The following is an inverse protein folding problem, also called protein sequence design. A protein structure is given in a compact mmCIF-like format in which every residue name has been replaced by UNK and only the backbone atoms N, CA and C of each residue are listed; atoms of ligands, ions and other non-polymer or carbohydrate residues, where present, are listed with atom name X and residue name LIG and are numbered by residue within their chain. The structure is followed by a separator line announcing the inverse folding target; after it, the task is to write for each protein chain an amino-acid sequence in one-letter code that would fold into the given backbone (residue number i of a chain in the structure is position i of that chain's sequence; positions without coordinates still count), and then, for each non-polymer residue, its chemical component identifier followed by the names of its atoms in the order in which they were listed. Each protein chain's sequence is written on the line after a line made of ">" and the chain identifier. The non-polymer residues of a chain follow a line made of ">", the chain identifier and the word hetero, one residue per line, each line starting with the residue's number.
data_IF_847898034720
#
_entry.id   IF_847898034720
#
_cell.length_a   1.000
_cell.length_b   1.000
_cell.length_c   1.000
_cell.angle_alpha   90.00
_cell.angle_beta   90.00
_cell.angle_gamma   90.00
#
_symmetry.space_group_name_H-M   'P 1'
#
loop_
_entity.id
_entity.type
_entity.pdbx_description
1 polymer ?
#
# COMPACT_ATOMS: atom_id res chain seq x y z
N UNK A 1 -19.22 24.73 12.81
CA UNK A 1 -18.20 24.40 12.77
C UNK A 1 -17.96 23.15 11.50
N UNK A 2 -16.72 23.26 10.94
CA UNK A 2 -16.54 22.66 9.94
C UNK A 2 -16.12 21.29 10.91
N UNK A 3 -16.49 19.73 10.56
CA UNK A 3 -16.13 18.84 11.21
C UNK A 3 -14.91 18.55 10.62
N UNK A 4 -13.67 18.28 11.82
CA UNK A 4 -12.55 18.41 11.71
C UNK A 4 -12.15 17.06 10.84
N UNK A 5 -11.28 16.84 10.37
CA UNK A 5 -11.09 14.99 9.56
C UNK A 5 -9.93 14.68 10.27
N UNK A 6 -9.44 15.11 11.05
CA UNK A 6 -8.19 14.46 11.73
C UNK A 6 -8.10 14.83 13.14
N UNK A 7 -7.71 14.28 14.40
CA UNK A 7 -7.17 14.64 15.40
C UNK A 7 -6.29 15.39 15.94
N UNK A 8 -4.83 15.21 15.14
CA UNK A 8 -3.39 15.75 15.38
C UNK A 8 -3.06 15.39 14.34
N UNK A 9 -2.02 17.03 13.54
CA UNK A 9 -1.55 17.05 12.50
C UNK A 9 -0.11 17.17 13.23
N UNK A 10 0.38 17.00 14.75
CA UNK A 10 1.44 16.41 15.34
C UNK A 10 2.45 15.43 15.13
N UNK A 11 3.54 15.25 15.33
CA UNK A 11 3.96 13.66 14.84
C UNK A 11 4.15 12.53 16.45
N UNK A 12 3.37 12.32 16.40
CA UNK A 12 2.48 12.13 18.02
C UNK A 12 1.84 10.39 17.64
N UNK A 13 3.08 9.14 18.84
CA UNK A 13 1.82 7.93 18.42
C UNK A 13 1.04 7.65 19.90
N UNK A 14 0.02 7.95 19.72
CA UNK A 14 -1.46 7.59 21.11
C UNK A 14 -1.37 5.89 21.23
N UNK A 15 -1.02 5.72 22.17
CA UNK A 15 -1.29 4.37 22.39
C UNK A 15 -2.68 4.09 21.98
N UNK A 16 -2.96 2.61 20.96
CA UNK A 16 -3.90 2.13 20.39
C UNK A 16 -4.64 0.72 20.77
N UNK A 17 -3.36 0.11 21.61
CA UNK A 17 -4.03 -1.12 22.43
C UNK A 17 -3.54 -0.89 23.96
N UNK A 18 -4.05 -1.71 24.92
CA UNK A 18 -3.60 -1.78 26.11
C UNK A 18 -2.91 -3.14 25.97
N UNK A 19 -2.90 -3.53 25.73
CA UNK A 19 -1.21 -4.58 25.07
C UNK A 19 -0.69 -4.52 24.36
N UNK A 20 0.41 -4.20 25.60
CA UNK A 20 1.89 -3.56 25.37
C UNK A 20 2.80 -4.58 24.29
N UNK A 21 2.62 -5.55 23.81
CA UNK A 21 3.01 -6.32 22.63
C UNK A 21 2.18 -5.84 21.58
N UNK A 22 0.58 -5.97 21.69
CA UNK A 22 -0.08 -5.37 20.45
C UNK A 22 0.26 -3.87 19.75
N UNK A 23 0.43 -2.97 20.92
CA UNK A 23 0.96 -1.57 20.82
C UNK A 23 2.38 -1.66 20.22
N UNK A 24 3.32 -2.51 20.21
CA UNK A 24 4.63 -2.20 20.02
C UNK A 24 4.36 -2.40 18.52
N UNK A 25 3.90 -3.63 17.87
CA UNK A 25 3.68 -4.20 16.53
C UNK A 25 2.95 -3.02 15.61
N UNK A 26 2.08 -2.19 16.70
CA UNK A 26 1.68 -1.02 15.59
C UNK A 26 2.12 0.21 15.52
N UNK A 27 3.54 -0.23 15.78
CA UNK A 27 4.59 1.51 15.23
C UNK A 27 5.74 0.59 14.92
N UNK A 28 5.85 1.20 12.94
CA UNK A 28 6.54 0.54 12.17
C UNK A 28 7.41 1.46 11.93
N UNK A 29 8.66 1.64 12.12
CA UNK A 29 9.91 2.51 11.19
C UNK A 29 9.77 2.72 10.03
N UNK A 30 9.52 3.41 9.39
CA UNK A 30 9.62 3.58 7.57
C UNK A 30 10.59 2.70 7.10
N UNK A 31 11.76 1.85 7.67
CA UNK A 31 12.60 1.35 7.36
C UNK A 31 12.34 0.15 7.16
N UNK A 32 11.57 -0.80 8.34
CA UNK A 32 11.42 -2.03 8.59
C UNK A 32 10.72 -2.84 6.83
N UNK A 33 9.82 -2.13 5.96
CA UNK A 33 9.38 -2.85 4.98
C UNK A 33 10.73 -2.94 4.03
N UNK A 34 11.62 -1.89 3.96
CA UNK A 34 12.84 -2.26 3.22
C UNK A 34 13.56 -3.57 3.81
N UNK A 35 14.18 -3.80 4.71
CA UNK A 35 15.11 -5.11 5.56
C UNK A 35 14.16 -6.11 5.38
N UNK A 36 12.54 -6.14 4.62
CA UNK A 36 12.09 -7.37 5.15
C UNK A 36 11.73 -7.45 3.36
N UNK A 37 11.51 -6.55 2.92
CA UNK A 37 10.72 -6.60 1.31
C UNK A 37 12.03 -6.42 0.10
N UNK A 38 12.90 -6.10 0.60
CA UNK A 38 14.11 -6.06 -0.80
C UNK A 38 14.99 -6.93 -0.84
N UNK A 39 15.23 -8.46 0.13
CA UNK A 39 15.68 -9.68 0.37
C UNK A 39 14.60 -10.48 -0.34
N UNK A 40 13.39 -10.37 -0.21
CA UNK A 40 12.10 -11.22 -0.82
C UNK A 40 12.02 -11.09 -2.60
N UNK A 41 12.06 -9.38 -2.79
CA UNK A 41 12.05 -8.92 -4.26
C UNK A 41 13.98 -9.46 -4.61
N UNK A 42 14.80 -9.77 -3.85
CA UNK A 42 15.85 -10.09 -4.54
C UNK A 42 16.00 -11.72 -4.74
N UNK A 43 15.12 -12.42 -4.02
CA UNK A 43 15.11 -14.06 -3.76
C UNK A 43 14.26 -14.15 -5.05
N UNK A 44 12.76 -13.69 -5.08
CA UNK A 44 12.06 -14.21 -6.32
C UNK A 44 12.61 -13.61 -7.63
N UNK A 45 13.27 -12.56 -7.61
CA UNK A 45 14.14 -11.99 -8.87
C UNK A 45 15.48 -13.44 -9.33
N UNK A 46 16.16 -13.51 -8.56
CA UNK A 46 17.11 -14.83 -8.08
C UNK A 46 16.35 -15.97 -9.04
N UNK A 47 15.32 -16.54 -8.32
CA UNK A 47 14.35 -17.43 -8.77
C UNK A 47 13.99 -17.84 -10.46
N UNK A 48 13.68 -16.71 -10.62
CA UNK A 48 12.93 -15.95 -11.62
C UNK A 48 14.14 -16.40 -12.91
N UNK A 49 15.21 -16.32 -12.74
CA UNK A 49 16.25 -16.43 -13.58
C UNK A 49 16.93 -18.15 -13.24
N UNK A 50 17.17 -18.75 -11.97
CA UNK A 50 17.76 -19.98 -12.19
C UNK A 50 16.52 -21.24 -12.42
N UNK A 51 15.87 -21.01 -11.34
CA UNK A 51 14.20 -21.80 -11.81
C UNK A 51 13.35 -21.60 -12.76
N UNK A 52 13.13 -20.76 -13.37
CA UNK A 52 11.74 -20.71 -14.21
C UNK A 52 12.57 -19.75 -15.61
N UNK A 53 14.29 -19.63 -15.63
CA UNK A 53 14.88 -19.72 -16.80
C UNK A 53 14.46 -18.65 -17.48
N UNK A 54 14.04 -17.60 -16.79
CA UNK A 54 13.16 -16.30 -17.51
C UNK A 54 14.50 -15.56 -18.30
N UNK A 55 14.02 -14.99 -19.52
CA UNK A 55 15.12 -14.51 -20.05
C UNK A 55 15.19 -12.62 -19.95
N UNK A 56 15.60 -11.65 -20.24
CA UNK A 56 15.99 -10.19 -19.35
C UNK A 56 14.37 -9.34 -19.77
N UNK A 57 14.22 -9.51 -21.18
CA UNK A 57 12.82 -9.28 -21.69
C UNK A 57 11.54 -9.63 -20.93
N UNK A 58 11.96 -11.00 -20.81
CA UNK A 58 10.80 -11.62 -20.29
C UNK A 58 10.34 -11.38 -18.58
N UNK A 59 11.55 -11.25 -18.21
CA UNK A 59 11.50 -10.63 -16.59
C UNK A 59 10.95 -9.25 -16.54
N UNK A 60 11.66 -8.26 -17.17
CA UNK A 60 11.32 -7.01 -17.12
C UNK A 60 10.01 -6.95 -17.53
N UNK A 61 9.47 -7.40 -18.58
CA UNK A 61 7.31 -7.11 -18.80
C UNK A 61 6.77 -7.91 -17.50
N UNK A 62 6.91 -9.12 -16.80
CA UNK A 62 6.62 -9.59 -15.85
C UNK A 62 6.62 -8.65 -14.62
N UNK A 63 7.81 -8.27 -14.52
CA UNK A 63 8.02 -7.41 -13.26
C UNK A 63 6.64 -5.72 -13.99
N UNK A 64 6.86 -5.65 -14.36
CA UNK A 64 5.84 -3.88 -15.34
C UNK A 64 4.39 -4.77 -15.07
N UNK A 65 4.28 -5.92 -15.57
CA UNK A 65 2.79 -6.52 -15.40
C UNK A 65 2.01 -6.75 -13.34
N UNK A 66 3.56 -6.85 -12.86
CA UNK A 66 3.43 -7.25 -11.53
C UNK A 66 2.89 -5.55 -10.92
N UNK A 67 4.19 -4.52 -11.23
CA UNK A 67 3.69 -3.55 -10.55
C UNK A 67 2.75 -2.64 -11.41
N UNK A 68 1.84 -3.22 -12.41
CA UNK A 68 0.67 -2.16 -13.06
C UNK A 68 -0.38 -2.93 -11.66
N UNK A 69 -0.14 -4.49 -11.81
CA UNK A 69 -1.30 -5.50 -11.07
C UNK A 69 -1.55 -4.83 -9.40
N UNK A 70 -0.47 -4.06 -8.56
CA UNK A 70 -0.47 -4.16 -8.05
C UNK A 70 -1.14 -2.28 -7.83
N UNK A 71 -0.82 -1.63 -8.18
CA UNK A 71 -1.71 -0.23 -8.44
C UNK A 71 -3.67 -0.63 -8.35
N UNK A 72 -4.19 -1.68 -8.78
CA UNK A 72 -5.12 -1.66 -8.70
C UNK A 72 -5.23 -2.64 -7.10
N UNK A 73 -4.59 -3.05 -7.19
CA UNK A 73 -4.99 -3.65 -5.39
C UNK A 73 -4.65 -2.97 -4.53
N UNK A 74 -4.19 -2.06 -4.65
CA UNK A 74 -3.76 -0.62 -3.84
C UNK A 74 -5.13 0.13 -3.94
N UNK A 75 -5.62 0.16 -5.04
CA UNK A 75 -6.61 1.04 -5.47
C UNK A 75 -8.04 0.24 -4.81
N UNK A 76 -7.92 -1.17 -4.78
CA UNK A 76 -9.31 -1.74 -4.30
C UNK A 76 -8.60 -1.66 -2.57
N UNK A 77 -7.57 -2.20 -1.96
CA UNK A 77 -7.34 -2.36 -0.75
C UNK A 77 -7.84 -0.91 -0.09
N UNK A 78 -7.47 0.05 -0.58
CA UNK A 78 -7.58 1.42 0.05
C UNK A 78 -9.09 1.77 0.28
N UNK A 79 -9.90 1.82 -1.37
CA UNK A 79 -11.14 2.17 -0.94
C UNK A 79 -11.99 0.70 -0.51
N UNK A 80 -11.75 -0.43 -0.58
CA UNK A 80 -13.13 -1.35 0.22
C UNK A 80 -12.26 -1.85 1.16
N UNK A 81 -11.52 -1.79 2.06
CA UNK A 81 -11.00 -2.53 3.05
C UNK A 81 -10.71 -1.23 3.68
N UNK A 82 -9.77 -0.22 3.48
CA UNK A 82 -9.64 1.20 4.49
C UNK A 82 -10.51 1.84 4.49
N UNK A 83 -11.32 2.37 3.41
CA UNK A 83 -12.25 3.22 3.84
C UNK A 83 -13.73 2.23 3.15
N UNK A 84 -13.53 1.23 3.51
CA UNK A 84 -15.19 0.01 3.60
C UNK A 84 -15.69 0.97 5.19
N UNK A 85 -17.15 1.28 4.75
CA UNK A 85 -18.17 1.62 5.88
C UNK A 85 -18.87 0.13 6.46
N UNK A 86 -17.92 -1.01 7.39
CA UNK A 86 -18.75 -2.02 8.15
C UNK A 86 -19.07 -1.40 9.42
N UNK A 87 -20.76 -1.91 9.40
CA UNK A 87 -21.99 -2.03 10.39
C UNK A 87 -21.51 -2.30 11.69
N UNK A 88 -20.71 -3.74 11.95
CA UNK A 88 -20.45 -4.34 12.89
C UNK A 88 -19.42 -3.50 13.62
N UNK A 89 -19.61 -3.46 15.07
CA UNK A 89 -18.99 -2.76 15.87
C UNK A 89 -17.07 -3.49 15.76
N UNK A 90 -16.88 -4.94 16.16
CA UNK A 90 -15.53 -5.23 15.88
C UNK A 90 -15.08 -4.86 14.20
N UNK A 91 -15.77 -5.16 13.34
CA UNK A 91 -15.26 -4.38 11.63
C UNK A 91 -14.63 -2.87 12.11
N UNK A 92 -15.63 -2.22 13.07
CA UNK A 92 -15.55 -0.75 13.06
C UNK A 92 -14.03 -0.55 13.37
N UNK A 93 -13.65 -1.45 14.42
CA UNK A 93 -12.30 -1.54 15.05
C UNK A 93 -11.49 -1.70 14.58
N UNK A 94 -11.29 -2.85 13.63
CA UNK A 94 -10.34 -3.41 12.79
C UNK A 94 -10.04 -2.40 11.41
N UNK A 95 -10.96 -1.49 11.19
CA UNK A 95 -11.34 -0.26 10.22
C UNK A 95 -10.22 0.81 10.68
N UNK A 96 -11.11 0.97 11.74
CA UNK A 96 -9.61 2.02 12.81
C UNK A 96 -8.42 2.15 12.94
N UNK A 97 -7.81 0.96 12.84
CA UNK A 97 -6.77 0.23 13.63
C UNK A 97 -5.82 -0.14 12.28
N UNK A 98 -6.34 -0.46 10.85
CA UNK A 98 -5.80 -0.59 9.73
C UNK A 98 -5.24 0.92 9.64
N UNK A 99 -6.15 1.52 9.34
CA UNK A 99 -6.12 3.24 8.22
C UNK A 99 -6.69 4.48 8.74
N UNK A 100 -7.95 3.90 10.02
CA UNK A 100 -8.63 5.07 10.69
C UNK A 100 -7.40 5.88 11.50
N UNK A 101 -6.64 4.98 12.22
CA UNK A 101 -5.68 5.90 12.99
C UNK A 101 -4.78 6.99 12.40
N UNK A 102 -4.78 6.46 10.99
CA UNK A 102 -3.59 7.27 10.28
C UNK A 102 -4.13 8.53 9.69
N UNK A 103 -5.75 8.77 9.62
CA UNK A 103 -7.20 9.63 9.02
C UNK A 103 -6.32 10.39 10.29
N UNK A 104 -6.58 9.81 11.26
CA UNK A 104 -6.86 10.66 12.81
C UNK A 104 -5.49 11.35 13.27
N UNK A 105 -4.10 10.54 12.85
CA UNK A 105 -3.24 11.33 13.24
C UNK A 105 -1.58 11.52 11.67
N UNK A 106 -2.31 11.88 11.12
CA UNK A 106 -2.02 11.59 9.57
C UNK A 106 -0.46 11.91 9.50
N UNK A 107 0.47 12.66 10.80
CA UNK A 107 1.56 12.94 10.61
C UNK A 107 2.44 12.29 11.80
N UNK A 108 1.83 11.12 12.29
CA UNK A 108 2.84 9.51 13.40
C UNK A 108 3.52 8.99 12.32
N UNK A 109 4.72 9.42 12.11
CA UNK A 109 6.24 9.11 11.76
C UNK A 109 5.69 6.94 11.80
N UNK A 110 5.01 6.46 13.00
CA UNK A 110 5.32 5.27 13.02
C UNK A 110 4.01 4.25 12.39
N UNK A 111 3.26 4.63 12.02
CA UNK A 111 1.72 4.54 11.66
C UNK A 111 1.57 4.92 10.30
N UNK A 112 2.26 5.04 9.02
CA UNK A 112 2.93 5.43 8.18
C UNK A 112 2.95 4.16 7.07
N UNK A 113 3.57 3.59 7.79
CA UNK A 113 3.77 1.82 6.82
C UNK A 113 3.24 0.91 6.75
N UNK A 114 2.68 -0.12 6.41
CA UNK A 114 2.10 -1.20 6.59
C UNK A 114 2.58 -2.06 7.48
N UNK A 115 2.28 -2.83 8.71
CA UNK A 115 2.79 -3.44 9.65
C UNK A 115 3.24 -4.83 9.44
N UNK A 116 4.47 -5.35 9.52
CA UNK A 116 4.37 -6.90 9.31
C UNK A 116 3.76 -8.06 9.22
N UNK A 117 3.17 -7.59 10.80
CA UNK A 117 1.87 -8.76 11.07
C UNK A 117 0.74 -9.06 10.09
N UNK A 118 0.69 -7.84 9.10
CA UNK A 118 -0.28 -7.41 8.25
C UNK A 118 0.22 -7.85 6.86
N UNK A 119 1.50 -7.11 6.56
CA UNK A 119 2.13 -6.73 4.78
C UNK A 119 2.82 -8.42 4.55
N UNK A 120 3.31 -9.23 5.44
CA UNK A 120 3.63 -10.38 5.34
C UNK A 120 2.85 -11.46 4.88
N UNK A 121 1.39 -11.38 5.73
CA UNK A 121 0.34 -12.95 5.46
C UNK A 121 0.06 -12.34 4.10
N UNK A 122 -0.34 -10.77 3.98
CA UNK A 122 -0.72 -9.96 2.60
C UNK A 122 -0.23 -10.82 1.48
N UNK A 123 1.43 -10.59 1.61
CA UNK A 123 1.71 -11.06 0.24
C UNK A 123 1.64 -12.73 -0.01
N UNK A 124 1.88 -13.56 1.22
CA UNK A 124 1.68 -14.86 0.96
C UNK A 124 0.58 -14.66 0.51
N UNK A 125 -0.50 -14.47 0.51
CA UNK A 125 -2.51 -14.50 0.03
C UNK A 125 -1.86 -13.97 -1.48
N UNK A 126 -1.34 -13.05 -2.10
CA UNK A 126 -1.17 -12.44 -3.15
C UNK A 126 -0.02 -13.55 -3.73
N UNK A 127 1.17 -14.39 -3.58
CA UNK A 127 1.35 -14.89 -3.73
C UNK A 127 0.83 -16.24 -4.50
N UNK A 128 -0.16 -17.15 -3.88
CA UNK A 128 -0.80 -18.33 -3.75
C UNK A 128 -2.58 -17.71 -4.68
N UNK A 129 -2.91 -16.34 -4.68
CA UNK A 129 -3.73 -16.21 -5.87
C UNK A 129 -2.68 -16.24 -7.35
N UNK A 130 -1.69 -15.72 -7.10
CA UNK A 130 -0.72 -15.57 -8.35
C UNK A 130 -0.69 -16.96 -9.16
N UNK A 131 0.02 -17.67 -7.97
CA UNK A 131 0.05 -19.31 -8.73
C UNK A 131 -1.21 -20.04 -8.84
N UNK A 132 -2.23 -19.52 -8.12
CA UNK A 132 -3.67 -20.09 -8.44
C UNK A 132 -4.13 -20.05 -9.83
N UNK A 133 -3.82 -18.64 -10.21
CA UNK A 133 -4.65 -17.77 -11.46
C UNK A 133 -3.21 -18.14 -12.64
N UNK A 134 -2.28 -18.09 -12.84
CA UNK A 134 -0.98 -18.18 -13.46
C UNK A 134 -0.93 -19.90 -14.34
N UNK A 135 -1.18 -20.47 -13.30
CA UNK A 135 -1.36 -22.20 -13.22
C UNK A 135 -1.92 -22.76 -14.39
N UNK A 136 -3.08 -22.20 -14.12
CA UNK A 136 -4.05 -22.94 -15.00
C UNK A 136 -4.06 -22.39 -16.82
N UNK A 137 -3.12 -21.15 -16.51
CA UNK A 137 -2.98 -19.98 -18.18
C UNK A 137 -1.62 -21.02 -18.80
N UNK A 138 -1.34 -21.73 -17.92
CA UNK A 138 0.16 -22.43 -18.22
C UNK A 138 1.14 -21.21 -18.42
N UNK A 139 1.40 -20.22 -17.59
CA UNK A 139 2.33 -18.82 -17.32
C UNK A 139 2.95 -19.30 -15.93
N UNK A 140 3.44 -20.06 -15.06
CA UNK A 140 4.27 -20.31 -14.25
C UNK A 140 5.70 -19.86 -14.40
N UNK A 141 5.75 -19.85 -15.39
CA UNK A 141 7.68 -19.53 -15.81
C UNK A 141 7.39 -17.87 -15.24
N UNK A 142 6.15 -17.23 -15.55
CA UNK A 142 6.18 -15.60 -15.19
C UNK A 142 5.68 -15.29 -13.40
N UNK A 143 5.69 -16.05 -12.42
CA UNK A 143 4.98 -16.13 -11.23
C UNK A 143 6.14 -15.14 -10.83
N UNK A 144 7.23 -16.02 -10.37
CA UNK A 144 8.25 -15.61 -9.19
C UNK A 144 8.74 -13.81 -9.97
N UNK A 145 9.06 -13.64 -10.78
CA UNK A 145 8.89 -12.04 -11.54
C UNK A 145 8.75 -11.40 -11.58
N UNK A 146 7.16 -11.84 -11.70
CA UNK A 146 5.44 -11.09 -11.81
C UNK A 146 5.22 -10.60 -10.29
N UNK A 147 5.88 -11.61 -9.15
CA UNK A 147 5.26 -11.64 -7.50
C UNK A 147 6.46 -10.68 -7.13
N UNK A 148 7.73 -10.35 -7.52
CA UNK A 148 8.62 -9.53 -7.51
C UNK A 148 8.19 -7.83 -7.66
N UNK A 149 7.66 -8.31 -8.81
CA UNK A 149 7.19 -6.62 -9.43
C UNK A 149 6.21 -6.43 -8.70
N UNK A 150 5.15 -6.87 -8.26
CA UNK A 150 4.10 -6.68 -6.97
C UNK A 150 4.31 -6.27 -6.03
N UNK A 151 5.23 -7.21 -5.32
CA UNK A 151 5.98 -6.87 -3.82
C UNK A 151 7.17 -5.40 -4.20
N UNK A 152 7.55 -4.96 -5.01
CA UNK A 152 8.73 -3.96 -5.37
C UNK A 152 7.60 -2.55 -5.67
N UNK A 153 6.40 -2.91 -6.46
CA UNK A 153 5.51 -2.05 -6.43
C UNK A 153 5.11 -1.66 -4.95
N UNK A 154 4.50 -2.46 -4.17
CA UNK A 154 4.41 -2.13 -2.87
C UNK A 154 5.00 -1.49 -1.81
N UNK A 155 6.31 -2.08 -1.75
CA UNK A 155 7.19 -1.49 -1.37
C UNK A 155 7.72 0.59 -2.02
N UNK A 156 7.32 0.37 -3.05
CA UNK A 156 7.21 1.71 -3.33
C UNK A 156 6.39 2.52 -2.95
N UNK A 157 5.05 2.29 -3.11
CA UNK A 157 3.97 2.45 -2.35
C UNK A 157 4.19 3.14 -1.01
N UNK A 158 4.75 2.02 0.06
CA UNK A 158 4.78 2.62 1.35
C UNK A 158 5.92 3.67 1.51
N UNK A 159 6.89 3.53 0.73
CA UNK A 159 7.39 4.76 0.77
C UNK A 159 7.54 5.77 0.47
N UNK A 160 6.76 6.15 -0.63
CA UNK A 160 5.92 7.32 -1.40
C UNK A 160 5.13 7.58 -0.08
N UNK A 161 4.23 6.97 0.49
CA UNK A 161 3.61 7.03 1.35
C UNK A 161 4.00 7.79 2.94
N UNK A 162 5.21 7.51 3.36
CA UNK A 162 5.69 7.88 4.13
C UNK A 162 6.58 9.12 4.04
N UNK A 163 7.32 9.53 2.79
CA UNK A 163 7.31 10.72 2.23
C UNK A 163 6.57 11.69 1.78
N UNK A 164 5.17 11.33 1.41
CA UNK A 164 4.16 12.71 1.30
C UNK A 164 3.88 12.91 2.23
N UNK A 165 3.70 12.63 3.16
CA UNK A 165 3.51 13.16 4.78
C UNK A 165 4.72 13.68 5.60
N UNK A 166 6.08 13.58 5.38
CA UNK A 166 7.06 13.88 6.12
C UNK A 166 7.69 14.82 5.02
N UNK A 167 8.20 14.95 4.01
CA UNK A 167 8.69 15.40 3.05
C UNK A 167 8.31 16.43 1.95
N UNK A 168 9.11 17.21 1.68
CA UNK A 168 9.16 18.22 0.40
C UNK A 168 9.57 17.64 -0.74
N UNK A 169 8.90 17.51 -2.06
CA UNK A 169 9.11 17.33 -3.89
C UNK A 169 9.36 17.82 -4.45
N UNK A 170 10.26 18.19 -5.34
CA UNK A 170 10.69 19.27 -6.06
C UNK A 170 10.05 18.53 -7.47
N UNK A 171 9.83 16.93 -7.70
CA UNK A 171 9.57 16.67 -8.96
C UNK A 171 7.94 16.74 -9.07
N UNK A 172 7.33 17.22 -10.38
CA UNK A 172 6.28 17.59 -10.77
C UNK A 172 5.39 16.34 -10.63
N UNK A 173 5.67 14.98 -10.98
CA UNK A 173 4.98 14.16 -10.87
C UNK A 173 4.93 13.78 -9.02
N UNK A 174 5.99 13.64 -7.96
CA UNK A 174 5.82 13.30 -6.63
C UNK A 174 4.68 14.51 -5.79
N UNK A 175 4.97 15.70 -6.34
CA UNK A 175 3.85 16.74 -6.36
C UNK A 175 2.47 16.01 -6.22
N UNK A 176 2.21 15.88 -7.51
CA UNK A 176 0.83 15.65 -7.74
C UNK A 176 0.41 14.52 -6.77
N UNK A 177 1.20 13.38 -7.07
CA UNK A 177 0.71 12.38 -5.93
C UNK A 177 0.78 12.84 -5.06
N UNK A 178 1.44 13.53 -4.32
CA UNK A 178 1.36 14.22 -2.61
C UNK A 178 0.41 15.05 -2.53
N UNK A 179 0.12 15.93 -3.38
CA UNK A 179 -1.04 16.95 -3.65
C UNK A 179 -2.78 15.96 -3.42
N UNK A 180 -2.59 14.76 -4.14
CA UNK A 180 -4.24 14.21 -4.81
C UNK A 180 -4.23 13.45 -3.32
N UNK A 181 -3.25 13.07 -2.14
CA UNK A 181 -3.37 12.26 -1.44
C UNK A 181 -3.78 13.16 -0.01
N UNK A 182 -2.63 14.54 -0.27
CA UNK A 182 -3.29 15.69 0.87
C UNK A 182 -4.83 15.90 1.15
N UNK A 183 -4.86 15.88 -0.49
CA UNK A 183 -6.54 16.28 -0.88
C UNK A 183 -7.43 14.60 -0.33
N UNK A 184 -6.67 13.70 -0.24
CA UNK A 184 -7.77 12.31 0.37
C UNK A 184 -8.39 12.42 2.17
N UNK A 185 -6.84 13.26 2.52
CA UNK A 185 -6.46 13.33 4.08
C UNK A 185 -7.40 14.80 4.39
N UNK A 186 -7.24 15.68 3.95
CA UNK A 186 -7.78 16.95 4.40
C UNK A 186 -8.98 18.37 4.02
N UNK A 187 -9.22 17.10 2.51
CA UNK A 187 -10.70 17.68 1.89
C UNK A 187 -11.66 16.12 2.26
N UNK A 188 -11.46 15.38 1.15
CA UNK A 188 -12.34 14.73 1.40
C UNK A 188 -12.07 13.01 1.15
N UNK A 189 -12.11 12.47 2.41
CA UNK A 189 -11.94 10.95 2.56
C UNK A 189 -12.90 10.03 1.45
N UNK A 190 -13.48 9.95 1.41
CA UNK A 190 -14.28 9.32 0.21
C UNK A 190 -14.26 9.17 -0.75
N UNK A 191 -13.02 9.93 -1.48
CA UNK A 191 -12.61 10.07 -3.08
C UNK A 191 -11.21 10.31 -3.16
N UNK A 192 -10.46 9.67 -4.18
CA UNK A 192 -8.85 9.58 -4.06
C UNK A 192 -8.14 8.71 -3.13
N UNK A 193 -8.66 7.23 -3.99
CA UNK A 193 -8.39 6.66 -3.00
C UNK A 193 -6.76 5.84 -4.04
N UNK A 194 -6.62 6.30 -5.04
CA UNK A 194 -5.48 5.89 -5.89
C UNK A 194 -3.90 6.59 -5.27
N UNK A 195 -3.39 6.03 -4.59
CA UNK A 195 -2.36 6.54 -4.29
C UNK A 195 -0.95 7.36 -5.13
N UNK A 196 -0.86 5.61 -5.97
CA UNK A 196 0.35 5.60 -6.57
C UNK A 196 0.01 6.15 -8.21
N UNK A 197 -1.83 6.46 -8.16
CA UNK A 197 -1.84 6.40 -9.69
C UNK A 197 -3.41 6.82 -9.73
N UNK A 198 -3.85 7.80 -10.13
CA UNK A 198 -4.97 8.44 -10.26
C UNK A 198 -5.84 7.58 -11.70
N UNK A 199 -5.45 6.33 -12.40
CA UNK A 199 -6.02 6.02 -12.94
C UNK A 199 -7.38 5.47 -12.84
N UNK A 200 -6.97 4.54 -11.49
CA UNK A 200 -8.22 3.54 -11.42
C UNK A 200 -9.07 4.60 -10.77
N UNK A 201 -8.59 5.78 -9.99
CA UNK A 201 -9.56 6.49 -9.72
C UNK A 201 -10.94 7.25 -10.83
N UNK A 202 -10.23 8.07 -12.03
CA UNK A 202 -10.66 8.26 -12.67
C UNK A 202 -11.62 6.98 -13.43
N UNK A 203 -10.61 5.60 -14.04
CA UNK A 203 -11.40 4.42 -14.18
C UNK A 203 -13.28 4.15 -13.32
N UNK A 204 -13.28 4.47 -12.05
CA UNK A 204 -14.15 3.97 -11.33
C UNK A 204 -15.26 5.43 -10.34
N UNK A 205 -14.45 6.57 -11.33
CA UNK A 205 -15.22 7.37 -11.04
C UNK A 205 -15.52 8.51 -9.39
N UNK A 206 -13.94 7.71 -8.93
CA UNK A 206 -13.84 8.58 -7.65
C UNK A 206 -12.47 9.60 -7.83
N UNK A 207 -12.48 9.71 -8.82
CA UNK A 207 -11.47 11.06 -8.82
C UNK A 207 -12.13 12.85 -8.48
N UNK A 208 -10.82 13.66 -7.36
CA UNK A 208 -11.74 14.83 -6.82
C UNK A 208 -12.25 15.60 -8.53
N UNK A 209 -13.19 16.00 -8.21
CA UNK A 209 -13.94 17.03 -9.45
C UNK A 209 -13.29 18.34 -9.54
N UNK A 210 -12.87 18.47 -10.50
CA UNK A 210 -12.04 20.09 -10.84
C UNK A 210 -13.14 20.76 -10.38
N UNK A 211 -12.51 21.93 -9.48
CA UNK A 211 -13.60 23.41 -9.36
C UNK A 211 -13.06 23.80 -10.78
#
# INVERSE_FOLDING_TARGET
>A
MANKLFVSTKDESPKMFENRFLDFFSRVPYYIPLIIFLPIISYYSYLSFTENKTSILEFIGSVIVGMFVWTLAEYAIHRYIFHGHPKAEWAKKIHYTFHGIHHAYPQDSLRLVMPPPVSIPLAVIFYWIFYGILKPLNLLQFHYAYFAGFVAAYLIYDMMHYASHHMAFNSRYLKMVKDHHMKHHYKDPDVGFGFTSKVWDRAFGTDFKED
#
